data_IF_600758951184
#
_entry.id   IF_600758951184
#
_cell.length_a   1.000
_cell.length_b   1.000
_cell.length_c   1.000
_cell.angle_alpha   90.00
_cell.angle_beta   90.00
_cell.angle_gamma   90.00
#
_symmetry.space_group_name_H-M   'P 1'
#
loop_
_entity.id
_entity.type
_entity.pdbx_description
1 polymer ?
#
# COMPACT_ATOMS: atom_id res chain seq x y z
N UNK A 1 20.22 23.58 10.46
CA UNK A 1 20.66 22.09 10.41
C UNK A 1 19.39 21.56 10.32
N UNK A 2 18.56 21.18 9.13
CA UNK A 2 17.56 20.45 9.17
C UNK A 2 17.95 19.53 9.41
N UNK A 3 17.12 18.74 10.53
CA UNK A 3 17.24 17.54 11.24
C UNK A 3 16.36 16.71 9.67
N UNK A 4 17.05 15.76 8.80
CA UNK A 4 16.69 14.63 7.86
C UNK A 4 16.25 13.70 8.72
N UNK A 5 14.57 13.86 8.43
CA UNK A 5 13.67 13.44 8.98
C UNK A 5 12.77 12.28 8.21
N UNK A 6 13.68 11.72 7.75
CA UNK A 6 13.93 10.70 6.95
C UNK A 6 13.49 9.06 7.60
N UNK A 7 12.54 8.45 7.46
CA UNK A 7 11.48 7.78 8.50
C UNK A 7 12.64 6.28 8.32
N UNK A 8 13.02 5.95 9.54
CA UNK A 8 13.53 4.80 9.98
C UNK A 8 12.82 3.82 9.93
N UNK A 9 11.33 3.72 9.98
CA UNK A 9 10.23 2.84 9.52
C UNK A 9 9.52 2.71 8.25
N UNK A 10 9.75 1.75 7.38
CA UNK A 10 9.06 2.18 6.76
C UNK A 10 7.93 0.76 6.09
N UNK A 11 7.01 1.09 5.69
CA UNK A 11 5.76 0.19 4.84
C UNK A 11 6.00 0.60 3.26
N UNK A 12 6.52 -0.31 2.41
CA UNK A 12 5.84 -0.50 1.22
C UNK A 12 4.64 -1.31 0.95
N UNK A 13 3.76 -0.77 0.33
CA UNK A 13 2.19 -0.88 0.37
C UNK A 13 1.71 -1.21 -0.93
N UNK A 14 1.43 -2.40 -1.53
CA UNK A 14 0.20 -2.30 -2.46
C UNK A 14 -1.81 -1.96 -1.46
N UNK A 15 -1.99 -1.53 -2.75
CA UNK A 15 -3.59 -1.22 -2.77
C UNK A 15 -4.30 -2.06 -2.97
N UNK A 16 -4.46 -2.70 -4.14
CA UNK A 16 -5.65 -3.95 -4.52
C UNK A 16 -5.20 -5.37 -3.92
N UNK A 17 -6.13 -5.80 -3.28
CA UNK A 17 -5.56 -7.33 -2.62
C UNK A 17 -5.25 -7.00 -1.01
N UNK A 18 -5.12 -5.47 -0.93
CA UNK A 18 -4.80 -5.41 0.95
C UNK A 18 -5.45 -4.19 1.81
N UNK A 19 -5.51 -2.94 0.61
CA UNK A 19 -6.93 -2.41 1.17
C UNK A 19 -8.26 -2.52 0.57
N UNK A 20 -8.45 -2.77 -0.74
CA UNK A 20 -8.93 -3.19 -1.47
C UNK A 20 -9.25 -4.59 -1.85
N UNK A 21 -10.14 -5.37 -1.63
CA UNK A 21 -10.98 -6.41 -1.83
C UNK A 21 -11.11 -6.63 -2.93
N UNK A 22 -10.70 -7.43 -3.85
CA UNK A 22 -11.50 -7.38 -5.48
C UNK A 22 -12.87 -8.11 -5.68
N UNK A 23 -13.54 -8.25 -4.66
CA UNK A 23 -15.05 -8.31 -4.29
C UNK A 23 -15.52 -7.21 -4.48
N UNK A 24 -15.18 -6.11 -3.47
CA UNK A 24 -15.84 -4.63 -3.34
C UNK A 24 -15.66 -4.21 -4.76
N UNK A 25 -17.22 -4.02 -5.01
CA UNK A 25 -17.37 -2.83 -6.03
C UNK A 25 -18.41 -2.22 -6.46
N UNK A 26 -18.63 -1.66 -4.82
CA UNK A 26 -19.56 -0.70 -4.49
C UNK A 26 -20.07 1.05 -5.42
N UNK A 27 -18.63 1.30 -5.72
CA UNK A 27 -18.70 2.28 -6.57
C UNK A 27 -19.43 2.37 -7.57
N UNK A 28 -19.31 1.18 -8.35
CA UNK A 28 -20.27 1.28 -9.28
C UNK A 28 -21.89 1.56 -9.26
N UNK A 29 -22.34 1.40 -7.82
CA UNK A 29 -23.46 1.61 -7.62
C UNK A 29 -23.53 3.06 -7.43
N UNK A 30 -22.80 3.73 -7.47
CA UNK A 30 -22.87 5.35 -6.83
C UNK A 30 -22.23 6.49 -7.75
N UNK A 31 -22.92 7.35 -7.74
CA UNK A 31 -22.29 8.61 -8.74
C UNK A 31 -21.07 9.09 -8.22
N UNK A 32 -20.21 8.61 -9.12
CA UNK A 32 -18.36 8.74 -8.54
C UNK A 32 -18.09 10.22 -9.07
N UNK A 33 -19.12 10.75 -9.93
CA UNK A 33 -18.58 11.97 -10.26
C UNK A 33 -19.15 12.95 -9.13
N UNK A 34 -19.79 12.83 -8.99
CA UNK A 34 -20.46 13.67 -7.50
C UNK A 34 -19.48 13.30 -6.52
N UNK A 35 -19.14 12.25 -6.39
CA UNK A 35 -18.39 11.89 -4.95
C UNK A 35 -16.77 12.95 -5.60
N UNK A 36 -16.23 12.84 -6.69
CA UNK A 36 -14.97 13.61 -6.78
C UNK A 36 -15.41 14.94 -6.62
N UNK A 37 -16.69 15.74 -6.96
CA UNK A 37 -16.46 17.28 -6.65
C UNK A 37 -16.68 17.63 -4.99
N UNK A 38 -17.62 16.57 -4.49
CA UNK A 38 -17.96 16.77 -3.07
C UNK A 38 -16.53 16.45 -2.13
N UNK A 39 -15.38 15.78 -2.65
CA UNK A 39 -14.22 15.38 -2.20
C UNK A 39 -13.29 16.81 -2.56
N UNK A 40 -13.26 17.05 -3.52
CA UNK A 40 -12.61 18.43 -3.92
C UNK A 40 -12.96 19.37 -3.11
N UNK A 41 -14.04 19.79 -2.79
CA UNK A 41 -14.69 20.76 -2.04
C UNK A 41 -14.55 20.57 -0.40
N UNK A 42 -14.92 19.15 0.05
CA UNK A 42 -14.46 18.78 1.50
C UNK A 42 -13.03 19.50 2.06
N UNK A 43 -12.22 18.81 1.24
CA UNK A 43 -10.35 18.67 1.60
C UNK A 43 -10.11 20.14 0.56
N UNK A 44 -10.56 20.61 -0.23
CA UNK A 44 -10.28 22.27 -0.56
C UNK A 44 -8.69 21.90 -1.25
N UNK A 45 -9.24 20.93 -2.12
CA UNK A 45 -7.78 20.30 -2.83
C UNK A 45 -8.25 19.76 -4.71
N UNK A 46 -7.49 20.37 -5.29
CA UNK A 46 -7.94 20.37 -6.49
C UNK A 46 -7.36 18.70 -7.21
N UNK A 47 -6.32 18.26 -6.47
CA UNK A 47 -6.33 17.19 -6.90
C UNK A 47 -7.20 16.15 -7.09
N UNK A 48 -8.06 16.38 -6.34
CA UNK A 48 -9.21 15.64 -6.47
C UNK A 48 -10.12 15.47 -8.01
N UNK A 49 -9.86 16.47 -8.48
CA UNK A 49 -10.74 16.93 -10.07
C UNK A 49 -10.01 16.41 -11.18
N UNK A 50 -8.62 15.86 -10.84
CA UNK A 50 -7.55 15.40 -12.15
C UNK A 50 -7.41 13.93 -11.48
N UNK A 51 -7.81 13.87 -10.69
CA UNK A 51 -8.12 11.89 -10.81
C UNK A 51 -8.98 11.49 -11.58
N UNK A 52 -8.71 9.96 -11.62
CA UNK A 52 -10.30 9.26 -12.06
C UNK A 52 -10.96 9.09 -11.09
N UNK A 53 -12.25 9.13 -11.50
CA UNK A 53 -13.61 9.02 -10.73
C UNK A 53 -13.45 7.35 -9.98
N UNK A 54 -13.37 6.53 -10.65
CA UNK A 54 -13.64 5.52 -10.74
C UNK A 54 -12.77 4.85 -9.08
N UNK A 55 -11.12 5.50 -9.44
CA UNK A 55 -10.44 5.68 -8.01
C UNK A 55 -11.01 5.89 -7.45
N UNK A 56 -11.23 7.14 -7.05
CA UNK A 56 -11.75 7.58 -6.39
C UNK A 56 -12.91 7.54 -5.36
N UNK A 57 -14.13 6.71 -6.06
CA UNK A 57 -14.90 5.40 -5.50
C UNK A 57 -14.46 4.36 -4.83
N UNK A 58 -13.52 4.01 -5.47
CA UNK A 58 -12.76 3.00 -5.02
C UNK A 58 -12.47 3.49 -3.68
N UNK A 59 -11.56 4.35 -3.33
CA UNK A 59 -11.08 4.31 -2.08
C UNK A 59 -12.40 4.72 -1.11
N UNK A 60 -13.17 5.25 -1.61
CA UNK A 60 -14.42 6.08 -0.74
C UNK A 60 -15.13 4.67 -0.21
N UNK A 61 -15.55 3.64 -1.10
CA UNK A 61 -16.40 2.56 -1.36
C UNK A 61 -16.10 1.15 -0.64
N UNK A 62 -15.04 1.23 -1.51
CA UNK A 62 -14.76 -0.27 -1.11
C UNK A 62 -13.32 -0.69 -1.04
N UNK A 63 -12.91 0.22 -0.22
CA UNK A 63 -11.52 0.12 0.69
C UNK A 63 -12.06 -0.43 1.92
N UNK A 64 -11.04 -1.24 2.37
CA UNK A 64 -12.03 -2.67 3.85
C UNK A 64 -11.65 -2.01 5.04
N UNK A 65 -12.71 -1.35 5.63
CA UNK A 65 -12.34 -0.82 6.87
C UNK A 65 -11.54 -1.30 8.30
N UNK A 66 -11.61 -2.63 8.04
CA UNK A 66 -10.94 -3.05 8.67
C UNK A 66 -9.79 -2.94 8.64
N UNK A 67 -8.98 -3.30 7.14
CA UNK A 67 -7.73 -3.30 6.68
C UNK A 67 -7.16 -2.24 7.26
N UNK A 68 -7.64 -0.82 6.47
CA UNK A 68 -7.32 0.35 6.72
C UNK A 68 -7.13 1.12 8.39
N UNK A 69 -7.78 0.26 9.35
CA UNK A 69 -7.67 0.38 10.75
C UNK A 69 -6.32 -0.19 10.88
N UNK A 70 -6.15 -1.86 10.52
CA UNK A 70 -4.90 -2.61 10.91
C UNK A 70 -3.72 -1.95 10.18
N UNK A 71 -3.80 -1.12 8.78
CA UNK A 71 -2.67 -0.28 8.55
C UNK A 71 -2.50 1.01 9.53
N UNK A 72 -3.45 1.89 9.35
CA UNK A 72 -3.20 2.65 10.71
C UNK A 72 -2.29 2.46 11.60
N UNK A 73 -2.68 0.88 12.54
CA UNK A 73 -2.13 0.40 13.68
C UNK A 73 -1.26 1.07 13.15
N UNK A 74 -0.08 0.19 12.73
CA UNK A 74 1.09 -0.36 11.83
C UNK A 74 1.68 1.26 12.09
N UNK A 75 1.05 1.67 11.14
CA UNK A 75 1.79 3.44 10.95
C UNK A 75 2.00 4.04 12.37
N UNK A 76 0.79 4.04 13.57
CA UNK A 76 1.26 4.93 14.75
C UNK A 76 2.00 3.99 15.86
N UNK A 77 2.07 2.82 15.81
CA UNK A 77 2.45 1.88 16.91
C UNK A 77 3.96 1.79 16.47
N UNK A 78 4.08 2.36 15.23
CA UNK A 78 6.12 1.91 15.17
C UNK A 78 6.50 2.72 14.56
N UNK A 79 5.60 4.44 14.08
CA UNK A 79 6.10 5.41 13.56
C UNK A 79 6.70 5.12 12.32
N UNK A 80 5.30 4.36 11.62
CA UNK A 80 5.69 4.17 9.98
C UNK A 80 5.63 4.88 9.25
N UNK A 81 6.25 5.35 8.17
CA UNK A 81 5.67 5.88 6.96
C UNK A 81 5.13 4.67 5.69
N UNK A 82 4.45 5.29 5.07
CA UNK A 82 4.16 4.49 3.64
C UNK A 82 4.83 4.89 2.21
N UNK A 83 5.38 4.13 2.02
CA UNK A 83 6.41 4.37 0.35
C UNK A 83 4.66 3.10 -0.13
N UNK A 84 4.49 3.45 -1.43
CA UNK A 84 3.20 2.80 -1.88
C UNK A 84 3.98 1.94 -3.32
N UNK A 85 3.92 1.32 -3.15
CA UNK A 85 4.58 0.24 -4.32
C UNK A 85 3.46 -0.66 -5.40
N UNK A 86 2.36 0.01 -5.26
CA UNK A 86 1.31 -0.18 -5.87
C UNK A 86 1.44 0.40 -6.88
N UNK A 87 0.88 -0.31 -8.37
CA UNK A 87 0.19 0.01 -9.48
C UNK A 87 -0.02 1.56 -9.61
N UNK A 88 -1.12 1.97 -8.75
CA UNK A 88 -1.56 2.80 -8.42
C UNK A 88 -1.26 4.11 -8.74
N UNK A 89 1.09 4.36 -8.42
CA UNK A 89 1.73 5.11 -8.00
C UNK A 89 1.85 5.69 -9.98
N UNK A 90 1.62 4.26 -10.91
CA UNK A 90 2.08 4.81 -11.98
C UNK A 90 1.26 5.97 -12.93
N UNK A 91 -0.07 5.88 -12.52
CA UNK A 91 -0.55 7.68 -12.69
C UNK A 91 -1.10 8.28 -12.23
N UNK A 92 -0.50 8.42 -10.90
CA UNK A 92 -0.29 9.36 -9.70
C UNK A 92 0.67 9.87 -9.42
N UNK A 93 0.89 11.14 -8.89
CA UNK A 93 2.09 12.05 -8.13
C UNK A 93 2.13 11.78 -6.59
N UNK A 94 2.50 11.58 -5.88
CA UNK A 94 2.68 11.63 -4.23
C UNK A 94 1.66 12.22 -3.72
N UNK A 95 1.18 13.69 -4.33
CA UNK A 95 0.60 14.13 -3.52
C UNK A 95 -1.01 14.23 -4.12
N UNK A 96 -1.63 13.19 -4.76
CA UNK A 96 -2.23 12.46 -5.36
C UNK A 96 -2.72 11.15 -4.46
N UNK A 97 -1.65 10.53 -4.61
CA UNK A 97 -1.64 9.15 -3.68
C UNK A 97 -1.53 9.64 -2.27
N UNK A 98 -1.52 10.79 -1.53
CA UNK A 98 -1.88 11.97 -0.47
C UNK A 98 -3.38 11.83 -0.09
N UNK A 99 -3.73 12.21 -1.23
CA UNK A 99 -5.23 13.06 -1.27
C UNK A 99 -6.24 11.59 -1.15
N UNK A 100 -5.66 10.66 -2.00
CA UNK A 100 -6.41 9.17 -1.53
C UNK A 100 -6.32 8.93 -0.44
N UNK A 101 -5.15 8.83 0.36
CA UNK A 101 -5.03 8.01 1.48
C UNK A 101 -5.92 9.17 2.33
N UNK A 102 -6.13 10.16 2.36
CA UNK A 102 -6.74 11.45 3.01
C UNK A 102 -8.41 11.16 3.15
N UNK A 103 -9.12 10.50 2.32
CA UNK A 103 -10.65 10.01 2.42
C UNK A 103 -10.25 9.38 3.90
N UNK A 104 -9.04 8.07 4.32
CA UNK A 104 -9.62 7.79 5.30
C UNK A 104 -8.67 8.15 6.95
N UNK A 105 -7.94 9.68 6.65
CA UNK A 105 -7.49 9.94 7.32
C UNK A 105 -5.63 9.31 7.77
N UNK A 106 -5.27 8.85 6.25
CA UNK A 106 -3.65 7.99 6.66
C UNK A 106 -2.73 9.16 5.59
N UNK A 107 -3.19 10.24 4.99
CA UNK A 107 -2.07 11.13 4.47
C UNK A 107 -1.23 11.19 4.82
N UNK A 108 -0.75 11.41 5.87
CA UNK A 108 0.41 11.71 6.83
C UNK A 108 1.15 10.75 7.11
N UNK A 109 0.93 9.99 6.71
CA UNK A 109 1.43 8.46 6.50
C UNK A 109 2.52 8.51 5.12
N UNK A 110 1.83 8.53 4.50
CA UNK A 110 2.15 8.40 3.05
C UNK A 110 3.24 9.78 2.85
N UNK A 111 4.50 9.34 1.92
CA UNK A 111 5.79 10.20 2.03
C UNK A 111 5.76 10.10 0.64
N UNK A 112 6.42 8.50 0.01
CA UNK A 112 6.66 8.59 -1.29
C UNK A 112 6.28 7.52 -1.81
N UNK A 113 6.44 7.25 -3.13
CA UNK A 113 5.95 5.85 -3.98
C UNK A 113 7.51 5.33 -4.37
N UNK A 114 7.74 4.14 -4.77
CA UNK A 114 8.62 3.10 -5.61
C UNK A 114 8.46 3.61 -7.02
N UNK A 115 9.66 4.03 -7.55
CA UNK A 115 9.60 4.27 -9.33
C UNK A 115 9.91 2.69 -10.39
N UNK A 116 9.36 2.79 -11.19
CA UNK A 116 9.15 1.55 -12.07
C UNK A 116 10.49 1.75 -12.42
N UNK A 117 11.22 0.51 -12.74
CA UNK A 117 12.33 0.37 -13.04
C UNK A 117 12.37 -0.63 -14.51
N UNK A 118 13.59 -0.47 -15.67
CA UNK A 118 13.54 -1.65 -16.54
C UNK A 118 13.83 -2.57 -15.89
N UNK A 119 13.18 -3.92 -16.01
CA UNK A 119 13.44 -5.10 -16.15
C UNK A 119 12.41 -6.19 -16.44
N UNK A 120 12.32 -7.12 -16.06
CA UNK A 120 11.05 -8.17 -16.14
C UNK A 120 9.59 -7.61 -16.30
N UNK A 121 8.65 -7.83 -16.90
CA UNK A 121 7.44 -7.32 -16.46
C UNK A 121 7.15 -7.82 -14.87
N UNK A 122 6.55 -6.43 -14.56
CA UNK A 122 6.39 -6.22 -13.30
C UNK A 122 7.28 -6.67 -12.14
N UNK A 123 8.50 -6.09 -12.00
CA UNK A 123 9.86 -6.66 -10.67
C UNK A 123 9.50 -5.90 -9.63
N UNK A 124 8.63 -6.12 -9.04
CA UNK A 124 8.24 -4.98 -8.51
C UNK A 124 8.92 -5.29 -6.78
N UNK A 125 9.61 -6.53 -6.71
CA UNK A 125 10.37 -6.54 -5.69
C UNK A 125 11.84 -5.56 -5.78
N UNK A 126 12.18 -6.05 -6.99
CA UNK A 126 13.77 -5.12 -7.65
C UNK A 126 13.01 -3.43 -7.58
N UNK A 127 12.21 -2.80 -7.50
CA UNK A 127 11.66 -1.32 -7.58
C UNK A 127 11.77 -1.40 -5.80
N UNK A 128 11.61 -1.86 -4.72
CA UNK A 128 11.26 -1.53 -3.28
C UNK A 128 13.39 -1.74 -2.96
N UNK A 129 13.89 -2.96 -3.88
CA UNK A 129 15.51 -3.13 -3.55
C UNK A 129 16.21 -1.40 -3.81
N UNK A 130 15.75 -1.52 -4.91
CA UNK A 130 16.01 0.61 -5.94
C UNK A 130 15.84 1.06 -4.64
N UNK A 131 14.52 0.98 -4.10
CA UNK A 131 14.37 2.28 -3.39
C UNK A 131 15.37 2.22 -1.86
N UNK A 132 15.40 1.11 -1.57
CA UNK A 132 16.23 0.72 -0.23
C UNK A 132 17.57 1.04 -0.20
N UNK A 133 18.30 0.67 -1.94
CA UNK A 133 19.62 1.04 -1.55
C UNK A 133 20.14 2.22 -1.72
N UNK A 134 18.72 3.40 -2.40
CA UNK A 134 18.98 4.97 -2.71
C UNK A 134 18.33 5.66 -0.91
N UNK A 135 18.13 5.18 0.05
CA UNK A 135 17.65 5.26 1.13
C UNK A 135 18.00 4.44 2.26
N UNK A 136 19.39 4.66 2.53
CA UNK A 136 20.14 3.89 3.19
C UNK A 136 19.96 3.92 4.93
N UNK A 137 18.94 4.97 5.30
CA UNK A 137 18.80 5.78 6.48
C UNK A 137 17.63 4.78 7.02
N UNK A 138 17.03 3.79 5.97
CA UNK A 138 15.76 3.02 6.46
C UNK A 138 16.24 1.72 7.03
N UNK A 139 16.35 1.56 8.06
CA UNK A 139 16.71 0.30 9.21
C UNK A 139 15.74 -0.73 9.18
N UNK A 140 14.32 -0.25 9.08
CA UNK A 140 13.33 -1.10 9.21
C UNK A 140 12.05 -1.20 8.20
N UNK A 141 11.94 -2.13 7.61
CA UNK A 141 11.11 -2.06 6.93
C UNK A 141 9.91 -3.32 6.62
N UNK A 142 8.94 -3.32 6.56
CA UNK A 142 8.03 -4.26 5.89
C UNK A 142 7.11 -4.25 4.69
N UNK A 143 6.51 -5.14 3.65
CA UNK A 143 5.98 -4.96 2.14
C UNK A 143 4.72 -5.84 2.45
N UNK A 144 3.68 -5.34 1.82
CA UNK A 144 2.35 -5.68 2.27
C UNK A 144 1.89 -5.79 1.05
N UNK A 145 1.79 -6.93 0.64
CA UNK A 145 1.31 -7.49 -0.97
C UNK A 145 0.51 -8.29 -1.15
N UNK A 146 -0.26 -8.48 -2.35
CA UNK A 146 -1.49 -10.02 -2.20
C UNK A 146 -0.67 -10.43 -3.72
N UNK A 147 0.18 -9.79 -3.95
CA UNK A 147 1.27 -10.67 -5.69
C UNK A 147 2.49 -10.93 -5.18
N UNK A 148 3.12 -10.67 -6.66
CA UNK A 148 4.76 -10.93 -6.78
C UNK A 148 5.54 -11.82 -5.55
N UNK A 149 4.80 -12.92 -4.91
CA UNK A 149 5.35 -13.83 -4.02
C UNK A 149 6.84 -14.46 -4.36
N UNK A 150 6.96 -14.89 -5.58
CA UNK A 150 8.51 -15.62 -5.85
C UNK A 150 9.01 -14.69 -6.13
N UNK A 151 8.91 -13.24 -6.70
CA UNK A 151 10.17 -11.96 -6.23
C UNK A 151 10.34 -11.60 -5.04
N UNK A 152 9.55 -11.92 -4.12
CA UNK A 152 9.42 -10.82 -2.67
C UNK A 152 9.92 -11.91 -1.71
N UNK A 153 9.80 -13.39 -1.97
CA UNK A 153 10.32 -14.47 -1.01
C UNK A 153 12.10 -15.13 -1.91
N UNK A 154 12.24 -14.53 -2.83
CA UNK A 154 13.64 -14.23 -2.98
C UNK A 154 14.44 -13.24 -2.61
N UNK A 155 14.10 -11.81 -2.46
CA UNK A 155 15.04 -11.04 -2.37
C UNK A 155 14.40 -10.27 -0.91
N UNK A 156 13.16 -10.71 -0.49
CA UNK A 156 12.38 -10.21 1.15
C UNK A 156 12.13 -11.21 1.79
N UNK A 157 12.60 -12.73 1.80
CA UNK A 157 11.23 -13.24 2.64
C UNK A 157 11.09 -13.39 4.01
N UNK A 158 12.39 -12.63 4.72
CA UNK A 158 11.85 -12.54 6.33
C UNK A 158 10.80 -10.91 5.87
N UNK A 159 10.95 -9.93 5.15
CA UNK A 159 10.10 -8.82 5.34
C UNK A 159 8.62 -8.37 4.40
N UNK A 160 8.21 -9.60 4.08
CA UNK A 160 7.46 -9.84 3.12
C UNK A 160 5.65 -10.21 3.85
N UNK A 161 4.69 -10.01 3.80
CA UNK A 161 3.96 -10.30 4.13
C UNK A 161 2.63 -9.99 2.75
N UNK A 162 2.45 -11.28 2.55
CA UNK A 162 1.37 -11.65 1.24
C UNK A 162 0.08 -11.51 2.10
N UNK A 163 -0.58 -11.20 1.74
CA UNK A 163 -2.15 -10.82 1.76
C UNK A 163 -2.49 -11.84 1.26
N UNK A 164 -4.19 -12.37 1.07
CA UNK A 164 -5.13 -12.93 0.14
C UNK A 164 -5.82 -12.52 -0.47
N UNK A 165 -6.67 -11.45 0.23
CA UNK A 165 -7.56 -10.66 -0.62
C UNK A 165 -7.78 -8.98 -0.13
N UNK A 166 -7.65 -8.67 1.47
CA UNK A 166 -7.26 -7.78 1.83
C UNK A 166 -6.23 -7.91 3.27
N UNK A 167 -5.65 -7.13 3.97
CA UNK A 167 -4.91 -7.22 5.53
C UNK A 167 -5.94 -7.28 6.62
N UNK A 168 -5.47 -8.86 6.68
CA UNK A 168 -6.23 -9.31 8.28
C UNK A 168 -5.48 -9.48 9.58
N UNK A 169 -5.86 -9.71 10.21
CA UNK A 169 -5.45 -9.67 11.76
C UNK A 169 -3.93 -10.90 11.54
N UNK A 170 -3.94 -12.04 11.47
CA UNK A 170 -2.66 -12.67 10.82
C UNK A 170 -1.57 -11.57 10.18
N UNK A 171 -2.20 -11.21 9.09
CA UNK A 171 -0.65 -10.64 8.41
C UNK A 171 -0.52 -9.04 9.19
N UNK A 172 -1.45 -8.23 9.50
CA UNK A 172 -1.06 -7.01 10.79
C UNK A 172 0.00 -7.62 11.83
N UNK A 173 -0.38 -9.17 12.17
CA UNK A 173 0.36 -9.50 13.37
C UNK A 173 2.04 -10.22 12.83
N UNK A 174 1.85 -10.58 11.76
CA UNK A 174 3.52 -10.29 11.09
C UNK A 174 3.85 -9.55 10.79
N UNK A 175 3.37 -8.70 10.44
CA UNK A 175 4.10 -7.11 10.02
C UNK A 175 4.50 -6.50 10.78
N UNK A 176 3.66 -6.61 12.35
CA UNK A 176 4.02 -6.44 13.77
C UNK A 176 5.42 -7.02 14.31
N UNK A 177 5.34 -8.22 13.90
CA UNK A 177 6.16 -8.71 14.48
C UNK A 177 7.54 -8.38 13.15
N UNK A 178 7.46 -8.10 12.15
CA UNK A 178 8.60 -8.24 11.33
C UNK A 178 9.24 -6.64 11.62
N UNK A 179 8.65 -5.83 12.06
CA UNK A 179 8.39 -4.24 12.49
C UNK A 179 9.40 -4.02 14.49
N UNK A 180 8.99 -5.58 14.83
CA UNK A 180 9.51 -5.69 16.28
C UNK A 180 10.60 -6.09 15.96
N UNK A 181 11.34 -6.17 14.85
CA UNK A 181 12.66 -7.41 14.91
C UNK A 181 12.29 -8.72 15.54
N UNK A 182 11.67 -9.10 16.10
CA UNK A 182 11.56 -10.75 16.03
C UNK A 182 10.97 -11.66 15.06
N UNK A 183 11.68 -13.12 15.41
CA UNK A 183 11.30 -13.81 14.59
C UNK A 183 9.32 -13.87 13.99
N UNK A 184 8.99 -13.87 12.92
CA UNK A 184 7.97 -13.82 12.40
C UNK A 184 6.93 -14.87 12.38
N UNK A 185 5.70 -15.19 12.53
CA UNK A 185 4.75 -15.98 12.05
C UNK A 185 5.07 -16.39 10.51
N UNK A 186 5.19 -17.74 9.69
CA UNK A 186 5.17 -17.86 8.45
C UNK A 186 3.45 -17.48 7.85
N UNK A 187 4.07 -16.53 6.57
CA UNK A 187 2.86 -16.02 5.47
C UNK A 187 1.66 -17.03 5.19
N UNK A 188 0.83 -16.50 5.21
CA UNK A 188 -0.30 -17.29 4.14
C UNK A 188 0.49 -18.10 3.29
N UNK A 189 -0.32 -19.49 3.37
CA UNK A 189 0.14 -20.04 1.64
C UNK A 189 -0.78 -19.68 0.80
N UNK A 190 0.29 -19.95 -0.11
CA UNK A 190 -0.37 -18.91 -1.54
C UNK A 190 -1.46 -19.36 -2.00
N UNK A 191 -3.14 -18.90 -2.51
CA UNK A 191 -4.21 -19.80 -2.75
C UNK A 191 -3.62 -20.54 -4.39
N UNK A 192 -3.98 -21.80 -4.24
CA UNK A 192 -3.84 -22.53 -5.32
C UNK A 192 -3.93 -21.91 -6.39
N UNK A 193 -2.88 -22.19 -7.88
CA UNK A 193 -3.18 -21.00 -8.96
C UNK A 193 -4.58 -21.46 -9.24
N UNK A 194 -5.71 -20.73 -10.04
CA UNK A 194 -7.02 -21.48 -10.61
C UNK A 194 -6.97 -22.13 -11.62
N UNK A 195 -7.60 -23.48 -11.80
CA UNK A 195 -7.47 -23.96 -12.74
C UNK A 195 -7.26 -23.57 -13.70
N UNK A 196 -6.33 -23.56 -14.72
CA UNK A 196 -6.40 -23.39 -16.13
C UNK A 196 -5.12 -22.23 -16.23
N UNK A 197 -4.48 -22.08 -15.33
CA UNK A 197 -3.44 -21.23 -15.43
C UNK A 197 -2.19 -22.34 -15.42
N UNK A 198 -2.00 -22.72 -16.04
CA UNK A 198 -0.41 -23.06 -17.18
C UNK A 198 0.18 -22.48 -17.96
#
# INVERSE_FOLDING_TARGET
>A
MADDDTPATVIFLDIDGVLQPPSKQARFKHDVEELRRSLAGKFDDANYLSMDKYDLGAVYYDWDSEAVERLRALCTDFDAHIVVSSDWRRSKSVGQLQALFRVHGLHGYVTDATKEIDGPPHYRAGEVKEYLDSHPEIDRFVIIDDGYGHEFDELFPEQFVHTGYRLEAHDEQRARQILSGVPAQPNRPWPPAPAGWR
#
